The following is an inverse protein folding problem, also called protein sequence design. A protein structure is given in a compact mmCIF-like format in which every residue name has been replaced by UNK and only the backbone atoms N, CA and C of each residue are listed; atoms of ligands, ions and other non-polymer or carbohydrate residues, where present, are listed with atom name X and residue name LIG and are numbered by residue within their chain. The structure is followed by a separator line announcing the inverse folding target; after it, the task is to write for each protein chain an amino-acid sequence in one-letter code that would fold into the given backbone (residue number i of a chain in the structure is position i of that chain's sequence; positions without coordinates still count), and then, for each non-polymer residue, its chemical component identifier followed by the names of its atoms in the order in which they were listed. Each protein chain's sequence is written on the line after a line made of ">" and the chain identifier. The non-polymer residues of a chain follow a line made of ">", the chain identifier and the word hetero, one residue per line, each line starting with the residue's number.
data_IF_956969451281
#
_entry.id   IF_956969451281
#
_cell.length_a   1.000
_cell.length_b   1.000
_cell.length_c   1.000
_cell.angle_alpha   90.00
_cell.angle_beta   90.00
_cell.angle_gamma   90.00
#
_symmetry.space_group_name_H-M   'P 1'
#
loop_
_entity.id
_entity.type
_entity.pdbx_description
1 polymer ?
#
# COMPACT_ATOMS: atom_id res chain seq x y z
N UNK A 1 -0.33 -1.09 5.88
CA UNK A 1 -1.82 0.05 4.95
C UNK A 1 -1.48 -0.53 3.44
N UNK A 2 -1.95 0.05 2.18
CA UNK A 2 -1.51 0.58 0.88
C UNK A 2 -1.22 1.78 0.55
N UNK A 3 -0.84 1.78 -0.60
CA UNK A 3 0.00 2.88 -1.08
C UNK A 3 -1.05 4.09 -0.69
N UNK A 4 -2.38 4.33 -1.00
CA UNK A 4 -3.14 5.36 -0.87
C UNK A 4 -3.17 5.84 0.33
N UNK A 5 -3.37 5.09 1.16
CA UNK A 5 -3.55 5.18 2.77
C UNK A 5 -2.01 5.90 3.30
N UNK A 6 -0.92 4.86 2.88
CA UNK A 6 0.04 5.54 3.59
C UNK A 6 0.23 7.20 2.68
N UNK A 7 0.33 7.63 1.27
CA UNK A 7 0.37 8.54 1.17
C UNK A 7 -0.89 9.81 2.22
N UNK A 8 -2.05 9.74 2.47
CA UNK A 8 -3.03 10.39 2.99
C UNK A 8 -2.14 11.09 4.21
N UNK A 9 -1.14 10.79 4.45
CA UNK A 9 -0.68 11.15 5.93
C UNK A 9 0.58 12.00 5.67
N UNK A 10 0.61 12.41 4.02
CA UNK A 10 1.60 13.21 3.52
C UNK A 10 0.86 13.67 2.49
N UNK A 11 -0.38 13.90 2.11
CA UNK A 11 -0.83 14.36 0.74
C UNK A 11 -0.92 15.61 0.40
N UNK A 12 -0.45 16.47 1.43
CA UNK A 12 0.13 18.33 1.66
C UNK A 12 1.24 18.21 1.62
N UNK A 13 2.49 17.54 1.12
CA UNK A 13 3.71 17.64 1.65
C UNK A 13 4.01 17.87 -0.04
N UNK A 14 4.77 18.96 -0.07
CA UNK A 14 5.80 19.72 -1.20
C UNK A 14 6.67 18.76 -1.43
N UNK A 15 7.49 18.29 -0.67
CA UNK A 15 8.63 17.36 -1.18
C UNK A 15 8.71 16.08 -1.43
N UNK A 16 8.71 16.08 -2.62
CA UNK A 16 8.41 14.75 -4.09
C UNK A 16 9.20 13.90 -2.54
N UNK A 17 10.85 13.82 -2.61
CA UNK A 17 11.29 12.74 -2.10
C UNK A 17 10.52 12.15 -0.90
N UNK A 18 10.12 12.80 0.27
CA UNK A 18 9.09 12.29 1.38
C UNK A 18 7.96 11.25 1.08
N UNK A 19 7.19 11.84 -0.08
CA UNK A 19 5.83 11.27 -0.87
C UNK A 19 6.54 9.97 -1.12
N UNK A 20 7.65 9.93 -2.10
CA UNK A 20 8.01 8.74 -2.67
C UNK A 20 8.63 7.44 -1.19
N UNK A 21 9.40 8.47 -0.23
CA UNK A 21 10.04 7.09 0.72
C UNK A 21 8.53 7.30 1.46
N UNK A 22 7.14 7.47 1.76
CA UNK A 22 6.18 6.79 2.22
C UNK A 22 5.51 5.19 1.69
N UNK A 23 5.91 5.73 -0.27
CA UNK A 23 5.51 4.36 -0.70
C UNK A 23 6.74 3.44 -0.90
N UNK A 24 7.84 3.89 -0.66
CA UNK A 24 8.68 3.19 -1.42
C UNK A 24 8.81 1.55 -0.94
N UNK A 25 8.63 1.43 0.84
CA UNK A 25 8.93 -0.34 1.27
C UNK A 25 7.77 -1.28 0.39
N UNK A 26 6.65 -0.67 0.09
CA UNK A 26 5.78 -1.47 -0.48
C UNK A 26 6.14 -1.56 -2.29
N UNK A 27 6.70 -0.07 -3.26
CA UNK A 27 7.26 -0.65 -4.38
C UNK A 27 7.99 -1.28 -4.44
N UNK A 28 8.91 -1.39 -3.08
CA UNK A 28 10.18 -1.98 -3.68
C UNK A 28 10.18 -3.91 -3.61
N UNK A 29 8.70 -4.11 -2.31
CA UNK A 29 8.04 -5.41 -2.05
C UNK A 29 7.64 -5.78 -3.61
N UNK A 30 7.23 -5.22 -4.40
CA UNK A 30 6.38 -5.05 -5.85
C UNK A 30 7.11 -5.57 -6.72
N UNK A 31 8.32 -4.64 -6.51
CA UNK A 31 9.34 -5.08 -7.78
C UNK A 31 10.36 -6.19 -7.55
N UNK A 32 10.43 -6.41 -6.28
CA UNK A 32 11.32 -8.06 -5.83
C UNK A 32 10.46 -7.95 -4.36
N UNK A 33 9.92 -9.30 -4.35
CA UNK A 33 9.81 -9.61 -3.02
C UNK A 33 10.39 -10.21 -2.20
N UNK A 34 11.93 -10.59 -2.59
CA UNK A 34 13.04 -10.84 -2.24
C UNK A 34 13.58 -9.70 -1.34
N UNK A 35 13.68 -8.48 -1.68
CA UNK A 35 14.30 -7.01 -1.67
C UNK A 35 13.87 -7.13 -0.46
N UNK A 36 14.34 -6.99 1.04
CA UNK A 36 14.28 -6.71 2.09
C UNK A 36 15.40 -5.64 3.11
N UNK A 37 14.89 -4.05 2.57
CA UNK A 37 15.27 -3.35 2.93
C UNK A 37 15.38 -2.63 4.41
N UNK A 38 16.40 -2.12 4.80
CA UNK A 38 16.45 -1.63 6.45
C UNK A 38 17.24 -0.13 6.46
N UNK A 39 16.64 0.47 5.61
CA UNK A 39 17.87 1.99 5.93
C UNK A 39 17.45 2.67 7.06
N UNK A 40 16.71 2.94 7.93
CA UNK A 40 16.39 3.23 9.09
C UNK A 40 17.38 2.86 10.20
N UNK A 41 18.13 1.06 10.05
CA UNK A 41 19.25 0.84 10.39
C UNK A 41 20.60 1.01 10.02
N UNK A 42 20.62 2.28 9.34
CA UNK A 42 22.08 2.85 8.73
C UNK A 42 21.93 4.13 8.48
N UNK A 43 21.04 5.27 9.39
CA UNK A 43 20.92 6.06 8.98
C UNK A 43 22.01 7.09 8.42
N UNK A 44 23.36 6.79 9.21
CA UNK A 44 24.24 7.53 8.61
C UNK A 44 24.94 7.64 7.01
N UNK A 45 24.46 6.69 6.49
CA UNK A 45 24.37 6.61 5.14
C UNK A 45 24.00 7.80 3.79
N UNK A 46 22.81 8.37 4.73
CA UNK A 46 22.27 9.47 4.29
C UNK A 46 22.37 10.51 4.19
N UNK A 47 23.51 11.23 5.48
CA UNK A 47 23.87 12.12 5.72
C UNK A 47 24.43 12.72 4.76
N UNK A 48 24.00 14.11 4.37
CA UNK A 48 24.37 14.97 3.68
C UNK A 48 23.91 15.23 2.38
N UNK A 49 22.89 14.03 1.96
CA UNK A 49 22.08 14.79 0.61
C UNK A 49 20.87 14.77 1.37
N UNK A 50 19.87 15.73 0.99
CA UNK A 50 19.14 16.54 1.27
C UNK A 50 17.81 15.29 0.97
N UNK A 51 18.01 15.17 -0.44
CA UNK A 51 16.69 13.82 -1.15
C UNK A 51 16.92 12.53 -0.33
N UNK A 52 17.87 12.18 -0.11
CA UNK A 52 18.40 10.44 0.45
C UNK A 52 17.49 11.04 2.38
N UNK A 53 18.12 11.80 3.06
CA UNK A 53 17.63 11.93 4.01
C UNK A 53 15.72 12.32 4.01
N UNK A 54 15.18 12.97 2.99
CA UNK A 54 13.98 13.36 2.56
C UNK A 54 12.99 11.88 2.70
N UNK A 55 13.89 11.01 1.53
CA UNK A 55 13.79 9.62 1.30
C UNK A 55 13.56 8.33 2.75
N UNK A 56 14.35 8.61 3.35
CA UNK A 56 14.75 8.26 4.73
C UNK A 56 13.70 8.54 5.64
N UNK A 57 13.24 9.82 5.40
CA UNK A 57 12.39 10.29 6.68
C UNK A 57 10.74 9.85 6.05
N UNK A 58 10.49 9.83 4.56
CA UNK A 58 8.94 8.91 4.44
C UNK A 58 9.06 7.71 4.79
N UNK A 59 10.08 6.84 4.66
CA UNK A 59 10.58 5.62 4.88
C UNK A 59 10.47 4.87 6.21
N UNK A 60 10.86 5.90 7.09
CA UNK A 60 10.71 5.56 8.68
C UNK A 60 8.72 6.22 9.50
N UNK A 61 8.65 7.03 7.80
CA UNK A 61 6.99 7.32 8.20
C UNK A 61 6.11 6.58 8.05
N UNK A 62 6.54 5.72 6.82
CA UNK A 62 5.62 4.71 6.71
C UNK A 62 5.68 3.22 7.85
N UNK A 63 6.97 2.93 8.15
CA UNK A 63 7.04 2.10 9.41
C UNK A 63 6.08 2.52 10.61
N UNK A 64 5.99 4.06 10.66
CA UNK A 64 5.40 4.37 11.92
C UNK A 64 3.88 4.42 11.52
N UNK A 65 3.27 4.28 10.47
CA UNK A 65 2.14 4.22 10.10
C UNK A 65 1.43 2.45 10.25
N UNK A 66 2.40 1.94 9.87
CA UNK A 66 2.20 0.12 9.81
C UNK A 66 2.33 -0.13 10.95
N UNK A 67 3.57 0.17 11.88
CA UNK A 67 3.06 -0.08 13.28
C UNK A 67 1.93 0.72 14.22
N UNK A 68 1.72 1.58 13.98
CA UNK A 68 0.62 2.26 14.48
C UNK A 68 -0.73 1.60 13.78
N UNK A 69 -0.96 0.94 12.49
CA UNK A 69 -2.41 0.62 11.95
C UNK A 69 -2.27 -1.08 12.44
N UNK A 70 -1.14 -1.79 12.14
CA UNK A 70 -1.39 -3.13 12.58
C UNK A 70 -1.28 -3.41 13.94
N UNK A 71 -1.07 -2.97 15.10
CA UNK A 71 -1.82 -2.48 16.22
C UNK A 71 -2.28 -2.03 16.85
N UNK A 72 -3.54 -1.09 16.10
CA UNK A 72 -4.95 -0.84 16.14
C UNK A 72 -5.76 -1.93 16.77
N UNK A 73 -6.59 -1.70 17.28
CA UNK A 73 -7.82 -2.42 17.29
C UNK A 73 -8.60 -2.77 16.63
N UNK A 74 -8.66 -1.61 15.56
CA UNK A 74 -9.64 -1.11 14.88
C UNK A 74 -9.22 -2.18 13.49
N UNK A 75 -8.08 -2.14 13.14
CA UNK A 75 -7.59 -3.23 12.14
C UNK A 75 -7.60 -4.95 12.66
N UNK A 76 -7.38 -4.93 13.87
CA UNK A 76 -7.84 -6.34 14.40
C UNK A 76 -9.46 -6.88 14.10
N UNK A 77 -10.36 -6.16 14.62
CA UNK A 77 -11.66 -6.41 14.35
C UNK A 77 -12.35 -6.06 12.35
N UNK A 78 -11.78 -5.11 12.41
CA UNK A 78 -12.02 -5.08 10.49
C UNK A 78 -11.43 -5.95 9.85
N UNK A 79 -10.36 -6.60 9.95
CA UNK A 79 -9.84 -7.75 9.63
C UNK A 79 -10.48 -9.03 9.63
N UNK A 80 -10.91 -9.39 11.46
CA UNK A 80 -12.07 -10.44 11.49
C UNK A 80 -12.94 -10.40 10.56
N UNK A 81 -13.65 -9.07 10.83
CA UNK A 81 -15.03 -9.49 10.35
C UNK A 81 -14.45 -9.59 8.77
N UNK A 82 -13.94 -8.94 7.99
CA UNK A 82 -14.17 -9.37 6.72
C UNK A 82 -13.39 -10.61 6.84
N UNK A 83 -12.50 -10.72 7.67
CA UNK A 83 -12.31 -12.58 7.29
C UNK A 83 -13.77 -13.30 7.06
N UNK A 84 -14.28 -13.59 7.69
CA UNK A 84 -15.60 -13.83 7.87
C UNK A 84 -16.50 -13.95 6.89
N UNK A 85 -16.59 -13.31 6.37
CA UNK A 85 -17.56 -12.73 4.50
C UNK A 85 -16.52 -13.47 3.98
N UNK A 86 -14.74 -13.58 3.73
CA UNK A 86 -14.00 -14.20 2.56
C UNK A 86 -14.18 -15.55 2.95
N UNK A 87 -14.65 -16.53 4.31
CA UNK A 87 -14.00 -17.89 4.12
C UNK A 87 -14.72 -18.74 3.47
N UNK A 88 -16.10 -18.32 2.85
CA UNK A 88 -17.06 -19.26 1.79
C UNK A 88 -16.38 -18.61 0.04
N UNK A 89 -15.72 -17.88 0.44
CA UNK A 89 -15.39 -17.60 -1.01
C UNK A 89 -13.79 -18.60 -1.67
N UNK A 90 -12.89 -18.75 -0.35
CA UNK A 90 -11.98 -18.81 -0.44
C UNK A 90 -11.68 -20.60 -0.14
N UNK A 91 -13.11 -21.26 0.23
CA UNK A 91 -13.38 -22.62 0.48
C UNK A 91 -12.83 -23.35 -0.62
N UNK A 92 -12.31 -24.81 -0.21
CA UNK A 92 -11.57 -25.44 -0.68
C UNK A 92 -10.30 -24.93 -1.84
N UNK A 93 -9.38 -23.53 -1.40
CA UNK A 93 -8.47 -22.73 -2.10
C UNK A 93 -7.77 -23.14 -1.22
N UNK A 94 -6.41 -23.13 -1.74
CA UNK A 94 -4.76 -22.81 -0.55
C UNK A 94 -4.79 -21.60 -0.03
N UNK A 95 -5.74 -20.65 -0.85
CA UNK A 95 -6.13 -19.37 -0.38
C UNK A 95 -6.35 -18.48 1.14
N UNK A 96 -5.17 -18.60 2.01
CA UNK A 96 -5.48 -18.23 3.45
C UNK A 96 -6.31 -17.06 3.68
N UNK A 97 -7.93 -17.24 4.14
CA UNK A 97 -8.93 -16.31 4.63
C UNK A 97 -8.24 -14.81 4.82
N UNK A 98 -7.46 -15.32 5.97
CA UNK A 98 -6.61 -13.78 6.95
C UNK A 98 -6.05 -13.19 6.16
N UNK A 99 -5.05 -13.95 4.98
CA UNK A 99 -4.26 -12.94 4.48
C UNK A 99 -5.27 -11.72 3.20
N UNK A 100 -6.20 -12.98 2.71
CA UNK A 100 -6.53 -11.94 2.21
C UNK A 100 -7.75 -10.76 2.78
N UNK A 101 -8.17 -10.77 3.61
CA UNK A 101 -8.97 -10.05 4.53
C UNK A 101 -8.28 -8.82 4.99
N UNK A 102 -6.57 -9.22 5.33
CA UNK A 102 -5.61 -8.53 5.64
C UNK A 102 -5.48 -7.30 4.68
N UNK A 103 -4.89 -7.76 3.60
CA UNK A 103 -4.68 -7.10 2.13
C UNK A 103 -6.18 -6.56 1.55
N UNK A 104 -7.19 -7.06 1.82
CA UNK A 104 -8.56 -6.61 1.02
C UNK A 104 -8.67 -5.16 1.78
N UNK A 105 -8.76 -5.81 3.68
CA UNK A 105 -9.56 -4.09 4.10
C UNK A 105 -8.29 -3.00 3.97
N UNK A 106 -7.17 -2.78 3.76
CA UNK A 106 -6.34 -2.35 3.17
C UNK A 106 -6.10 -1.57 1.66
N UNK A 107 -6.48 -2.29 0.63
CA UNK A 107 -7.32 -2.18 -0.64
C UNK A 107 -8.65 -1.31 -0.47
N UNK A 108 -9.73 -1.82 0.53
CA UNK A 108 -10.55 -0.74 1.25
C UNK A 108 -10.65 0.50 1.49
N UNK A 109 -9.94 0.88 2.08
CA UNK A 109 -9.55 2.12 2.40
C UNK A 109 -8.73 2.66 1.67
N UNK A 110 -7.76 2.73 0.79
CA UNK A 110 -7.74 3.15 -0.64
C UNK A 110 -8.65 3.89 -1.36
N UNK A 111 -10.04 2.67 -1.57
CA UNK A 111 -10.91 2.71 -1.92
C UNK A 111 -11.62 3.72 -2.05
N UNK A 112 -11.88 3.71 -0.38
CA UNK A 112 -13.05 4.88 0.77
C UNK A 112 -12.21 6.50 0.42
N UNK A 113 -10.77 6.61 0.71
CA UNK A 113 -10.31 7.79 0.73
C UNK A 113 -10.68 8.52 -0.68
N UNK A 114 -10.11 7.51 -2.24
CA UNK A 114 -10.90 8.40 -3.58
C UNK A 114 -12.39 8.28 -3.62
N UNK A 115 -13.25 7.60 -3.26
CA UNK A 115 -14.58 7.48 -2.97
C UNK A 115 -14.62 9.03 -2.67
N UNK A 116 -14.48 9.23 -1.24
CA UNK A 116 -14.79 10.12 -0.36
C UNK A 116 -13.97 11.82 -0.54
N UNK A 117 -13.31 11.33 -1.74
CA UNK A 117 -12.78 12.95 -2.23
C UNK A 117 -11.37 13.00 -1.07
N UNK A 118 -10.94 12.19 0.16
CA UNK A 118 -10.09 12.38 0.90
C UNK A 118 -8.82 12.73 0.12
N UNK A 119 -8.36 12.21 -0.82
CA UNK A 119 -7.18 12.29 -1.84
C UNK A 119 -7.11 12.51 -3.56
N UNK A 120 -6.11 13.28 -3.96
CA UNK A 120 -6.07 13.21 -5.17
C UNK A 120 -5.59 11.92 -6.08
N UNK A 121 -5.41 10.97 -5.95
CA UNK A 121 -4.82 10.04 -7.21
C UNK A 121 -3.64 10.67 -7.94
N UNK A 122 -3.80 11.53 -8.80
CA UNK A 122 -2.92 12.38 -10.12
C UNK A 122 -1.96 12.91 -9.16
N UNK A 123 -2.66 13.77 -7.92
CA UNK A 123 -1.34 14.48 -7.43
C UNK A 123 -0.43 13.24 -6.77
N UNK A 124 -1.04 12.07 -6.47
CA UNK A 124 0.12 11.13 -5.80
C UNK A 124 1.09 10.82 -6.77
N UNK A 125 0.57 10.53 -8.13
CA UNK A 125 1.27 9.83 -9.47
C UNK A 125 2.50 11.20 -9.37
N UNK A 126 1.73 13.00 -9.84
CA UNK A 126 2.78 14.02 -9.69
C UNK A 126 3.62 13.75 -8.89
N UNK A 127 3.71 13.76 -7.60
CA UNK A 127 4.82 13.77 -7.02
C UNK A 127 5.48 12.40 -7.01
N UNK A 128 5.28 11.16 -7.47
CA UNK A 128 6.31 10.05 -8.10
C UNK A 128 7.23 10.62 -8.97
N UNK A 129 6.83 11.47 -9.73
CA UNK A 129 7.21 11.78 -11.27
C UNK A 129 8.73 13.04 -11.07
N UNK A 130 7.99 13.81 -9.72
CA UNK A 130 8.73 15.33 -9.30
C UNK A 130 10.07 14.70 -8.76
N UNK A 131 10.42 13.65 -8.19
CA UNK A 131 11.34 12.17 -7.38
C UNK A 131 12.59 12.55 -8.46
N UNK A 132 13.70 13.55 -7.11
CA UNK A 132 15.18 13.08 -8.11
C UNK A 132 15.38 11.84 -8.30
N UNK A 133 15.87 11.15 -9.10
CA UNK A 133 16.20 9.93 -9.64
C UNK A 133 17.38 9.54 -9.40
N UNK A 134 18.32 10.67 -9.39
CA UNK A 134 19.69 10.00 -9.27
C UNK A 134 19.51 9.72 -7.78
N UNK A 135 19.12 10.87 -6.55
CA UNK A 135 19.16 10.67 -5.25
C UNK A 135 18.71 9.06 -4.87
N UNK A 136 16.97 8.93 -5.98
CA UNK A 136 16.61 7.61 -5.06
C UNK A 136 17.53 6.68 -6.15
N UNK A 137 18.07 6.44 -6.93
CA UNK A 137 19.15 5.82 -7.11
C UNK A 137 20.31 5.73 -6.19
N UNK A 138 21.18 6.18 -6.08
CA UNK A 138 21.76 6.35 -4.72
C UNK A 138 21.12 5.60 -3.07
N UNK A 139 20.01 6.37 -3.01
CA UNK A 139 19.26 5.55 -1.91
C UNK A 139 19.77 4.21 -2.16
N UNK A 140 18.49 3.67 -3.01
CA UNK A 140 18.69 2.14 -3.17
C UNK A 140 20.04 1.06 -3.19
N UNK A 141 21.12 2.11 -3.93
CA UNK A 141 22.32 1.59 -4.09
C UNK A 141 22.66 1.23 -2.45
N UNK A 142 23.01 2.96 -1.75
CA UNK A 142 23.02 2.71 0.05
C UNK A 142 22.62 1.53 0.77
N UNK A 143 20.78 1.37 0.05
CA UNK A 143 20.22 0.28 0.78
C UNK A 143 20.23 -1.19 0.09
N UNK A 144 21.84 -1.38 -0.48
CA UNK A 144 22.13 -2.53 -0.93
C UNK A 144 21.35 -3.39 -1.96
N UNK A 145 20.20 -2.66 -2.31
CA UNK A 145 19.32 -3.35 -3.66
C UNK A 145 19.81 -3.50 -4.56
N UNK A 146 20.06 -5.17 -4.82
CA UNK A 146 20.54 -5.93 -6.04
C UNK A 146 20.56 -5.50 -7.34
N UNK A 147 19.01 -5.33 -7.33
CA UNK A 147 18.80 -4.88 -9.44
C UNK A 147 17.89 -3.76 -9.36
N UNK A 148 18.76 -2.59 -9.39
CA UNK A 148 17.85 -1.40 -9.06
C UNK A 148 17.03 -1.03 -10.12
N UNK A 149 17.83 -1.56 -11.67
CA UNK A 149 17.03 -1.45 -12.62
C UNK A 149 15.54 -2.18 -13.17
N UNK A 150 15.78 -3.36 -12.75
CA UNK A 150 14.67 -4.07 -12.20
C UNK A 150 13.49 -3.47 -11.43
N UNK A 151 13.67 -2.54 -10.59
CA UNK A 151 12.92 -1.77 -9.87
C UNK A 151 12.74 -0.47 -10.32
N UNK A 152 13.65 0.25 -11.18
CA UNK A 152 13.33 1.74 -11.30
C UNK A 152 11.96 1.10 -13.33
N UNK A 153 12.28 0.11 -13.51
CA UNK A 153 11.81 -0.37 -14.95
C UNK A 153 10.38 -0.25 -14.61
N UNK A 154 9.84 -0.94 -13.16
CA UNK A 154 8.75 -1.32 -12.24
C UNK A 154 8.00 -0.32 -12.22
N UNK A 155 9.15 1.04 -11.38
CA UNK A 155 8.25 1.88 -11.39
C UNK A 155 7.59 2.83 -12.25
N UNK A 156 8.67 2.77 -13.38
CA UNK A 156 8.13 3.69 -14.30
C UNK A 156 6.59 3.26 -14.97
N UNK A 157 6.24 1.85 -14.97
CA UNK A 157 5.06 0.65 -15.43
C UNK A 157 4.56 0.91 -14.60
N UNK A 158 4.47 1.36 -13.33
CA UNK A 158 3.58 1.64 -12.19
C UNK A 158 3.12 2.53 -12.27
N UNK A 159 3.67 4.02 -12.47
CA UNK A 159 3.78 5.62 -12.47
C UNK A 159 2.70 5.52 -14.02
N UNK A 160 3.29 4.96 -15.00
CA UNK A 160 2.71 5.09 -16.66
C UNK A 160 1.26 4.49 -16.22
N UNK A 161 0.96 3.33 -15.85
CA UNK A 161 -0.71 2.43 -16.14
C UNK A 161 -1.54 3.42 -15.27
N UNK A 162 -0.72 4.55 -13.89
CA UNK A 162 -1.61 5.15 -13.34
C UNK A 162 -2.74 4.17 -12.39
N UNK A 163 -2.26 2.74 -12.06
CA UNK A 163 -2.90 2.06 -11.52
C UNK A 163 -3.98 1.87 -10.54
N UNK A 164 -3.82 2.93 -9.37
CA UNK A 164 -4.66 2.91 -8.20
C UNK A 164 -5.40 3.81 -8.78
N UNK A 165 -5.57 4.77 -10.18
CA UNK A 165 -7.02 5.45 -10.35
C UNK A 165 -8.27 3.82 -10.79
N UNK A 166 -8.05 2.50 -10.56
CA UNK A 166 -8.75 1.64 -11.00
C UNK A 166 -9.52 1.15 -9.84
N UNK A 167 -9.16 2.01 -9.17
CA UNK A 167 -9.82 1.44 -7.61
C UNK A 167 -10.84 2.35 -7.06
N UNK A 168 -11.34 2.85 -8.03
CA UNK A 168 -12.68 4.27 -8.01
C UNK A 168 -13.90 2.91 -7.95
N UNK A 169 -13.18 2.13 -8.14
CA UNK A 169 -13.93 1.01 -9.14
C UNK A 169 -13.71 -0.87 -7.86
N UNK A 170 -15.30 -0.94 -7.45
CA UNK A 170 -14.65 -2.09 -6.22
C UNK A 170 -14.24 -3.47 -7.13
N UNK A 171 -14.41 -3.74 -8.19
CA UNK A 171 -14.17 -4.56 -9.10
C UNK A 171 -13.03 -4.70 -9.27
N UNK A 172 -12.43 -3.86 -9.37
CA UNK A 172 -10.91 -3.19 -9.36
C UNK A 172 -9.79 -3.87 -8.52
N UNK A 173 -11.11 -3.61 -7.25
CA UNK A 173 -10.33 -4.19 -5.61
C UNK A 173 -10.17 -5.49 -5.58
N UNK A 174 -11.45 -6.48 -6.23
CA UNK A 174 -11.45 -7.77 -6.29
C UNK A 174 -10.52 -8.07 -6.68
N UNK A 175 -10.47 -7.90 -8.14
CA UNK A 175 -9.32 -8.07 -9.17
C UNK A 175 -8.13 -7.94 -9.02
N UNK A 176 -7.72 -6.74 -7.86
CA UNK A 176 -6.55 -6.90 -7.80
C UNK A 176 -5.82 -7.46 -6.65
N UNK A 177 -6.79 -8.28 -5.82
CA UNK A 177 -6.89 -9.32 -4.79
C UNK A 177 -6.58 -10.51 -5.45
N UNK A 178 -7.45 -10.96 -6.27
CA UNK A 178 -6.60 -12.27 -7.28
C UNK A 178 -5.39 -11.98 -7.87
N UNK A 179 -4.75 -10.86 -8.39
CA UNK A 179 -3.74 -10.67 -8.98
C UNK A 179 -2.85 -10.81 -7.89
N UNK A 180 -2.92 -10.52 -6.40
CA UNK A 180 -1.90 -10.59 -5.68
C UNK A 180 -2.06 -12.15 -4.92
N UNK A 181 -2.93 -12.80 -5.24
CA UNK A 181 -3.02 -14.55 -4.69
C UNK A 181 -2.63 -15.29 -6.12
N UNK A 182 -2.33 -15.08 -7.49
CA UNK A 182 -2.41 -15.50 -8.51
C UNK A 182 -0.32 -15.61 -8.22
N UNK A 183 0.05 -14.65 -7.65
CA UNK A 183 1.45 -14.08 -7.53
C UNK A 183 1.87 -15.05 -6.31
N UNK A 184 1.08 -15.78 -5.48
CA UNK A 184 1.37 -16.41 -3.97
C UNK A 184 1.20 -17.88 -4.05
N UNK A 185 0.33 -18.23 -5.01
CA UNK A 185 -0.40 -19.73 -4.80
C UNK A 185 -0.20 -19.90 -6.42
N UNK A 186 -0.17 -21.25 -6.62
CA UNK A 186 0.02 -21.98 -7.71
C UNK A 186 -1.68 -22.02 -8.34
N UNK A 187 -2.28 -22.01 -7.76
CA UNK A 187 -4.18 -21.63 -7.91
C UNK A 187 -4.74 -20.37 -7.61
N UNK A 188 -5.63 -19.91 -8.15
CA UNK A 188 -6.42 -18.79 -7.50
C UNK A 188 -7.77 -19.09 -7.72
N UNK A 189 -8.47 -17.65 -7.19
CA UNK A 189 -9.89 -17.60 -7.62
C UNK A 189 -10.54 -17.82 -8.84
N UNK A 190 -11.52 -18.85 -8.43
CA UNK A 190 -12.26 -18.94 -10.29
C UNK A 190 -13.14 -17.60 -10.39
N UNK A 191 -13.54 -17.00 -11.73
CA UNK A 191 -14.41 -16.48 -12.07
C UNK A 191 -15.85 -16.15 -11.19
N UNK A 192 -16.36 -17.38 -10.70
CA UNK A 192 -17.21 -17.22 -9.86
C UNK A 192 -17.14 -17.06 -8.54
N UNK A 193 -15.81 -17.10 -7.70
CA UNK A 193 -15.03 -16.78 -6.51
C UNK A 193 -14.51 -15.52 -6.64
N UNK A 194 -14.23 -15.02 -7.78
CA UNK A 194 -13.47 -13.26 -7.71
C UNK A 194 -15.45 -12.62 -7.82
N UNK A 195 -16.63 -13.17 -8.65
CA UNK A 195 -17.64 -12.23 -8.40
C UNK A 195 -18.35 -12.26 -6.91
N UNK A 196 -18.32 -13.84 -6.03
CA UNK A 196 -18.75 -13.63 -5.15
C UNK A 196 -17.93 -12.87 -3.74
N UNK A 197 -16.32 -12.70 -3.89
CA UNK A 197 -15.60 -11.81 -3.40
C UNK A 197 -15.93 -10.19 -3.37
N UNK A 198 -15.84 -10.11 -5.01
CA UNK A 198 -16.91 -8.65 -4.97
C UNK A 198 -17.90 -8.45 -4.21
N UNK A 199 -18.79 -9.27 -4.17
CA UNK A 199 -20.16 -9.21 -3.27
C UNK A 199 -20.00 -8.90 -2.08
N UNK A 200 -19.35 -9.81 -1.05
CA UNK A 200 -18.53 -10.03 -0.06
C UNK A 200 -17.99 -8.41 0.88
N UNK A 201 -16.81 -7.98 -0.58
CA UNK A 201 -16.31 -7.03 -0.18
C UNK A 201 -17.24 -5.79 -0.69
N UNK A 202 -18.71 -5.74 -1.25
CA UNK A 202 -19.62 -4.52 -0.96
C UNK A 202 -20.02 -4.49 0.20
N UNK A 203 -20.52 -5.56 0.73
CA UNK A 203 -21.02 -5.87 1.80
C UNK A 203 -20.49 -5.05 3.10
N UNK A 204 -19.06 -5.41 3.19
CA UNK A 204 -18.41 -5.16 3.98
C UNK A 204 -17.49 -3.62 3.47
N UNK A 205 -17.78 -3.48 2.97
CA UNK A 205 -17.77 -1.94 2.58
C UNK A 205 -18.49 -0.83 3.20
N UNK A 206 -19.98 -1.63 3.09
CA UNK A 206 -20.56 -0.58 3.67
C UNK A 206 -20.94 -0.33 5.10
N UNK A 207 -20.33 -1.19 5.69
CA UNK A 207 -19.64 -1.78 7.20
C UNK A 207 -18.63 -0.72 7.44
N UNK A 208 -17.93 -0.81 6.94
CA UNK A 208 -16.20 -0.11 6.85
C UNK A 208 -16.67 1.44 6.65
N UNK A 209 -17.35 1.99 5.64
CA UNK A 209 -17.23 3.17 5.60
C UNK A 209 -18.38 4.25 7.17
N UNK A 210 -18.40 3.54 7.73
CA UNK A 210 -18.93 4.02 8.88
C UNK A 210 -18.36 5.41 9.77
N UNK A 211 -17.15 4.23 9.50
CA UNK A 211 -15.84 4.42 10.83
C UNK A 211 -14.75 4.41 10.24
N UNK A 212 -14.11 4.08 8.90
CA UNK A 212 -12.98 4.04 8.56
C UNK A 212 -12.50 4.67 8.70
N UNK A 213 -12.46 6.19 9.11
CA UNK A 213 -12.37 7.22 9.04
C UNK A 213 -11.14 7.69 10.52
N UNK A 214 -11.66 6.79 11.83
CA UNK A 214 -11.31 6.17 13.20
C UNK A 214 -9.64 5.94 12.87
N UNK A 215 -9.35 4.98 12.22
CA UNK A 215 -8.33 4.75 11.87
C UNK A 215 -7.20 5.77 11.56
N UNK A 216 -7.41 6.65 10.83
CA UNK A 216 -6.61 7.61 10.13
C UNK A 216 -6.33 8.91 11.15
N UNK A 217 -7.72 9.01 11.57
CA UNK A 217 -7.27 10.05 13.03
C UNK A 217 -6.92 9.65 14.16
N UNK A 218 -6.94 8.40 14.32
CA UNK A 218 -6.10 7.38 15.54
C UNK A 218 -4.42 7.57 14.98
N UNK A 219 -4.14 7.58 13.97
CA UNK A 219 -2.73 7.13 13.12
C UNK A 219 -2.12 8.75 13.54
N UNK A 220 -3.16 9.58 12.61
CA UNK A 220 -2.25 11.21 12.63
C UNK A 220 -2.09 11.61 14.55
N UNK A 221 -3.00 11.21 15.17
CA UNK A 221 -2.61 11.74 16.81
C UNK A 221 -1.65 10.94 16.95
N UNK A 222 -1.06 10.06 16.36
CA UNK A 222 0.44 9.38 17.28
C UNK A 222 1.45 9.63 16.07
N UNK A 223 1.21 9.97 15.29
CA UNK A 223 2.66 10.65 14.44
C UNK A 223 2.92 12.29 14.33
N UNK A 224 2.41 12.88 15.49
CA UNK A 224 3.46 14.05 16.04
C UNK A 224 4.63 13.41 16.61
#
# INVERSE_FOLDING_TARGET
>A
MNFLSHFYFDRFNNNANVVMGVVLPDLVKNASKEANLYPQKNEFLFIGNIDEESLLKGWKRHLAVDLVFHSSQFFLEKTAALKQLIVPVVENTPIRPSFLAHIGLELLLDHLLIEHNLIHVNHFYDKLIEVNKSSLSDFLEHCKLKNPEAFFKFLDQFISSKYLLSYQKLENISYALNRICMRLWPETLTENQVSELTFQLSIFKEILQKDFMDIFNSIESKLV
#
